data_IF_404241466731
#
_entry.id   IF_404241466731
#
_cell.length_a   1.000
_cell.length_b   1.000
_cell.length_c   1.000
_cell.angle_alpha   90.00
_cell.angle_beta   90.00
_cell.angle_gamma   90.00
#
_symmetry.space_group_name_H-M   'P 1'
#
loop_
_entity.id
_entity.type
_entity.pdbx_description
1 polymer ?
#
# COMPACT_ATOMS: atom_id res chain seq x y z
N UNK A 1 -6.72 -5.59 -14.72
CA UNK A 1 -7.51 -4.31 -13.79
C UNK A 1 -6.55 -3.11 -12.53
N UNK A 2 -5.49 -2.54 -12.99
CA UNK A 2 -4.45 -2.45 -12.01
C UNK A 2 -5.76 -1.48 -11.22
N UNK A 3 -5.31 -2.21 -9.77
CA UNK A 3 -6.12 -1.89 -8.56
C UNK A 3 -5.89 -1.15 -7.50
N UNK A 4 -4.71 -0.33 -7.68
CA UNK A 4 -3.91 0.39 -6.61
C UNK A 4 -4.65 1.48 -5.57
N UNK A 5 -6.09 2.15 -6.60
CA UNK A 5 -6.27 3.52 -6.30
C UNK A 5 -7.81 2.66 -4.54
N UNK A 6 -8.61 1.51 -5.28
CA UNK A 6 -8.97 0.46 -4.39
C UNK A 6 -8.54 0.17 -3.03
N UNK A 7 -7.27 -0.30 -3.15
CA UNK A 7 -6.35 -0.94 -2.27
C UNK A 7 -5.94 -0.10 -0.88
N UNK A 8 -5.56 1.46 -1.70
CA UNK A 8 -5.13 2.03 -1.20
C UNK A 8 -6.02 2.65 0.10
N UNK A 9 -7.18 2.74 -0.55
CA UNK A 9 -8.63 2.88 0.25
C UNK A 9 -8.94 2.28 1.34
N UNK A 10 -8.90 1.00 1.20
CA UNK A 10 -8.83 -0.03 2.33
C UNK A 10 -7.93 0.06 3.43
N UNK A 11 -6.29 0.11 2.75
CA UNK A 11 -6.00 0.55 4.08
C UNK A 11 -5.05 1.93 4.51
N UNK A 12 -6.13 3.32 3.99
CA UNK A 12 -6.28 4.36 4.89
C UNK A 12 -8.05 4.22 5.46
N UNK A 13 -8.47 2.87 5.65
CA UNK A 13 -9.76 2.80 6.35
C UNK A 13 -9.35 3.37 7.98
N UNK A 14 -10.59 4.06 8.94
CA UNK A 14 -10.48 4.18 9.83
C UNK A 14 -9.89 2.90 10.86
N UNK A 15 -10.20 1.81 10.70
CA UNK A 15 -9.99 1.02 10.96
C UNK A 15 -8.75 0.15 10.88
N UNK A 16 -7.98 0.67 9.85
CA UNK A 16 -6.32 -0.26 9.08
C UNK A 16 -5.61 0.97 9.92
N UNK A 17 -6.06 2.03 9.41
CA UNK A 17 -4.75 3.22 10.22
C UNK A 17 -3.65 3.10 9.33
N UNK A 18 -3.38 2.43 8.57
CA UNK A 18 -1.98 2.59 8.12
C UNK A 18 -1.61 3.90 6.83
N UNK A 19 -2.36 4.28 6.70
CA UNK A 19 -2.91 5.64 5.81
C UNK A 19 -3.39 6.42 6.60
N UNK A 20 -3.03 7.46 6.25
CA UNK A 20 -4.32 8.72 6.38
C UNK A 20 -4.95 9.06 4.78
N UNK A 21 -6.25 9.59 4.35
CA UNK A 21 -6.64 9.84 3.37
C UNK A 21 -7.15 10.93 3.38
N UNK A 22 -7.53 11.86 2.53
CA UNK A 22 -8.06 13.13 2.31
C UNK A 22 -8.43 13.03 0.76
N UNK A 23 -9.37 12.91 0.38
CA UNK A 23 -10.33 13.17 -0.88
C UNK A 23 -10.20 14.78 -1.30
N UNK A 24 -9.79 15.26 -2.67
CA UNK A 24 -9.41 16.57 -3.19
C UNK A 24 -10.30 16.50 -4.84
N UNK A 25 -10.66 17.64 -4.94
CA UNK A 25 -11.42 17.75 -6.18
C UNK A 25 -10.55 17.14 -7.66
N UNK A 26 -10.68 15.94 -8.02
CA UNK A 26 -10.12 15.74 -8.66
C UNK A 26 -8.69 14.67 -8.62
N UNK A 27 -8.65 14.74 -7.34
CA UNK A 27 -7.47 13.56 -6.63
C UNK A 27 -7.61 12.75 -5.18
N UNK A 28 -7.19 11.54 -4.74
CA UNK A 28 -7.39 11.64 -3.65
C UNK A 28 -5.71 11.70 -3.16
N UNK A 29 -5.75 11.83 -1.39
CA UNK A 29 -4.00 12.35 -1.01
C UNK A 29 -4.25 11.24 0.05
N UNK A 30 -3.14 10.36 0.01
CA UNK A 30 -2.83 9.43 1.02
C UNK A 30 -1.51 10.33 1.75
N UNK A 31 -1.42 9.86 3.27
CA UNK A 31 0.15 10.56 3.56
C UNK A 31 0.06 9.33 4.95
N UNK A 32 1.59 9.29 5.46
CA UNK A 32 2.06 8.22 6.38
C UNK A 32 2.88 8.89 7.03
N UNK A 33 3.30 8.45 8.67
CA UNK A 33 4.45 8.91 8.74
C UNK A 33 4.34 10.07 9.75
N UNK A 34 3.03 10.73 9.91
CA UNK A 34 2.60 11.65 11.10
C UNK A 34 2.85 11.71 12.43
N UNK A 35 2.11 12.53 13.14
CA UNK A 35 2.30 12.57 14.47
C UNK A 35 0.49 12.79 14.87
N UNK A 36 -0.17 13.70 14.51
CA UNK A 36 -1.12 14.16 15.06
C UNK A 36 -2.29 15.00 13.86
N UNK A 37 -3.48 14.57 14.05
CA UNK A 37 -3.85 15.07 12.62
C UNK A 37 -5.03 16.78 13.08
N UNK A 38 -4.79 17.82 12.35
CA UNK A 38 -5.24 19.07 12.73
C UNK A 38 -6.80 19.22 12.60
N UNK A 39 -7.25 19.66 13.14
CA UNK A 39 -8.34 20.61 13.54
C UNK A 39 -9.20 20.59 12.09
N UNK A 40 -8.31 20.82 10.38
CA UNK A 40 -8.91 21.11 8.99
C UNK A 40 -8.90 19.39 8.67
N UNK A 41 -8.10 18.02 9.17
CA UNK A 41 -8.26 16.96 8.84
C UNK A 41 -6.91 16.91 8.11
N UNK A 42 -5.98 17.75 7.65
CA UNK A 42 -4.80 17.51 7.63
C UNK A 42 -3.82 16.79 8.53
N UNK A 43 -3.08 16.13 8.09
CA UNK A 43 -2.03 15.73 9.47
C UNK A 43 -0.91 16.45 9.49
N UNK A 44 -0.45 16.98 10.41
CA UNK A 44 0.76 17.42 10.85
C UNK A 44 2.15 16.87 10.27
N UNK A 45 2.79 17.77 9.62
CA UNK A 45 4.38 17.55 8.60
C UNK A 45 4.30 15.97 8.24
N UNK A 46 3.49 15.27 7.25
CA UNK A 46 3.51 13.81 6.88
C UNK A 46 4.69 13.84 6.31
N UNK A 47 5.57 12.86 6.69
CA UNK A 47 6.72 12.32 5.82
C UNK A 47 6.97 12.10 4.98
N UNK A 48 5.53 11.19 4.37
CA UNK A 48 5.18 10.55 3.22
C UNK A 48 3.93 11.11 2.64
N UNK A 49 3.46 11.25 1.31
CA UNK A 49 2.69 12.22 1.01
C UNK A 49 2.63 11.34 -0.77
N UNK A 50 1.49 10.82 -1.04
CA UNK A 50 1.03 10.46 -2.48
C UNK A 50 0.08 11.15 -2.84
N UNK A 51 -0.28 11.34 -3.93
CA UNK A 51 -1.76 12.11 -5.05
C UNK A 51 -1.82 10.90 -5.61
N UNK A 52 -3.30 10.61 -5.90
CA UNK A 52 -3.70 9.54 -6.84
C UNK A 52 -4.85 10.69 -8.09
N UNK A 53 -4.38 10.61 -8.84
CA UNK A 53 -5.63 11.39 -9.98
C UNK A 53 -6.56 10.53 -10.16
N UNK A 54 -8.07 11.23 -10.90
CA UNK A 54 -9.14 10.07 -10.33
C UNK A 54 -9.22 10.06 -12.05
N UNK A 55 -9.31 8.74 -12.52
CA UNK A 55 -9.39 8.64 -13.71
C UNK A 55 -8.22 8.00 -15.12
N UNK A 56 -7.20 8.31 -14.25
CA UNK A 56 -5.68 8.53 -15.45
C UNK A 56 -5.23 7.48 -14.09
N UNK A 57 -5.43 6.71 -12.84
CA UNK A 57 -4.35 6.34 -11.85
C UNK A 57 -2.92 6.95 -11.86
N UNK A 58 -3.06 8.20 -12.37
CA UNK A 58 -1.55 8.40 -12.12
C UNK A 58 -1.21 9.35 -11.14
N UNK A 59 0.07 8.19 -10.10
CA UNK A 59 0.61 8.66 -9.13
C UNK A 59 1.18 9.73 -9.41
N UNK A 60 1.00 11.13 -8.58
CA UNK A 60 2.12 11.88 -7.97
C UNK A 60 2.58 12.00 -6.96
N UNK A 61 4.04 12.23 -6.58
CA UNK A 61 4.76 11.23 -5.38
C UNK A 61 5.75 13.10 -5.55
N UNK A 62 5.69 13.39 -4.18
CA UNK A 62 6.87 13.94 -3.60
C UNK A 62 8.52 13.18 -3.77
N UNK A 63 9.30 14.04 -4.02
CA UNK A 63 10.57 12.67 -4.24
C UNK A 63 10.96 12.38 -3.36
N UNK A 64 11.27 10.59 -3.34
CA UNK A 64 11.72 10.22 -2.09
C UNK A 64 10.71 9.31 -1.61
N UNK A 65 9.46 9.74 -1.98
CA UNK A 65 8.01 9.71 -1.15
C UNK A 65 7.79 7.71 -1.23
N UNK A 66 7.81 7.68 -2.61
CA UNK A 66 7.63 6.62 -2.86
C UNK A 66 8.37 4.76 -2.11
N UNK A 67 10.13 4.93 -2.16
CA UNK A 67 10.24 3.91 -1.06
C UNK A 67 10.42 4.02 0.13
N UNK A 68 10.10 5.60 0.69
CA UNK A 68 9.51 5.56 2.11
C UNK A 68 8.07 4.53 2.00
N UNK A 69 7.19 4.81 1.21
CA UNK A 69 6.07 4.50 1.92
C UNK A 69 5.79 2.83 1.72
N UNK A 70 7.18 2.19 0.64
CA UNK A 70 6.93 0.57 1.03
C UNK A 70 7.64 0.15 2.12
N UNK A 71 8.77 0.92 3.00
CA UNK A 71 9.39 0.65 4.13
C UNK A 71 8.35 1.15 5.36
N UNK A 72 7.50 1.86 5.17
CA UNK A 72 6.07 2.45 6.33
C UNK A 72 5.89 1.25 6.65
N UNK A 73 5.10 0.87 5.26
CA UNK A 73 4.11 -0.64 5.32
C UNK A 73 4.50 -1.82 5.24
N UNK A 74 5.30 -1.84 5.46
CA UNK A 74 6.51 -3.02 6.18
C UNK A 74 6.39 -2.79 7.57
N UNK A 75 7.01 -1.38 7.68
CA UNK A 75 6.85 -1.19 9.27
C UNK A 75 5.71 -1.60 9.95
N UNK A 76 4.68 -1.32 9.47
CA UNK A 76 3.54 -1.31 10.23
C UNK A 76 2.50 -2.58 10.01
N UNK A 77 3.00 -3.84 8.90
CA UNK A 77 2.55 -4.63 9.43
C UNK A 77 2.81 -5.55 10.08
N UNK A 78 4.72 -5.20 10.27
CA UNK A 78 5.51 -5.59 11.47
C UNK A 78 5.20 -5.58 13.31
N UNK A 79 4.72 -4.31 12.74
CA UNK A 79 3.65 -3.71 14.45
C UNK A 79 2.39 -4.59 14.61
N UNK A 80 1.86 -5.38 13.76
CA UNK A 80 1.22 -6.05 13.61
C UNK A 80 1.37 -7.73 14.02
N UNK A 81 2.32 -7.69 14.16
CA UNK A 81 3.03 -9.38 13.76
C UNK A 81 3.31 -9.92 12.64
N UNK A 82 3.10 -9.36 11.60
CA UNK A 82 3.12 -9.85 10.61
C UNK A 82 4.93 -9.29 9.50
N UNK A 83 5.27 -10.57 9.07
CA UNK A 83 6.98 -10.28 8.56
C UNK A 83 6.37 -10.12 6.97
N UNK A 84 6.63 -9.45 6.15
CA UNK A 84 6.28 -9.08 4.74
C UNK A 84 7.72 -9.55 4.19
N UNK A 85 7.91 -10.05 3.09
CA UNK A 85 9.14 -10.72 2.36
C UNK A 85 8.61 -10.14 0.54
N UNK A 86 9.60 -9.30 -0.07
CA UNK A 86 9.40 -8.70 -1.43
C UNK A 86 10.24 -9.26 -2.27
N UNK A 87 10.29 -9.86 -3.19
CA UNK A 87 10.89 -10.47 -3.81
C UNK A 87 10.85 -10.13 -5.88
N UNK A 88 12.01 -10.22 -6.31
CA UNK A 88 11.66 -10.06 -7.78
C UNK A 88 11.92 -11.22 -8.13
N UNK A 89 10.63 -11.39 -8.95
CA UNK A 89 10.30 -13.05 -9.59
C UNK A 89 9.80 -12.72 -11.26
N UNK A 90 11.13 -13.93 -12.04
CA UNK A 90 10.68 -13.48 -13.31
C UNK A 90 9.38 -14.65 -13.68
N UNK A 91 8.98 -14.03 -14.45
CA UNK A 91 7.64 -15.13 -15.07
C UNK A 91 8.12 -15.30 -16.32
N UNK A 92 7.51 -16.53 -16.73
CA UNK A 92 8.01 -17.24 -18.28
C UNK A 92 6.99 -17.16 -18.56
N UNK A 93 6.42 -16.67 -19.74
CA UNK A 93 4.85 -17.29 -20.44
C UNK A 93 5.13 -17.19 -21.93
N UNK A 94 4.21 -16.98 -22.22
CA UNK A 94 4.05 -17.18 -23.78
C UNK A 94 4.24 -15.84 -24.41
N UNK A 95 4.00 -14.28 -23.64
CA UNK A 95 4.57 -13.50 -23.99
C UNK A 95 5.39 -13.10 -23.79
N UNK A 96 6.57 -13.99 -23.38
CA UNK A 96 8.18 -13.48 -22.70
C UNK A 96 8.69 -13.52 -21.50
N UNK A 97 9.93 -12.95 -20.99
CA UNK A 97 10.30 -13.06 -20.07
C UNK A 97 9.26 -11.41 -19.18
N UNK A 98 8.60 -11.60 -18.17
CA UNK A 98 8.48 -10.36 -17.52
C UNK A 98 8.95 -10.13 -16.05
N UNK A 99 9.87 -9.20 -15.55
CA UNK A 99 10.16 -9.15 -14.34
C UNK A 99 8.69 -9.04 -13.25
N UNK A 100 8.19 -9.61 -12.44
CA UNK A 100 7.29 -9.28 -11.67
C UNK A 100 7.71 -9.18 -10.14
N UNK A 101 6.98 -8.34 -9.18
CA UNK A 101 7.37 -8.40 -7.76
C UNK A 101 6.63 -9.16 -6.84
N UNK A 102 6.47 -10.46 -5.70
CA UNK A 102 6.39 -11.03 -5.39
C UNK A 102 6.16 -10.55 -3.92
N UNK A 103 5.05 -9.91 -3.00
CA UNK A 103 4.72 -9.78 -2.01
C UNK A 103 4.26 -10.70 -1.44
N UNK A 104 5.06 -11.45 0.09
CA UNK A 104 4.28 -12.54 0.76
C UNK A 104 4.39 -11.85 2.20
N UNK A 105 3.23 -12.59 3.12
CA UNK A 105 3.04 -12.12 4.22
C UNK A 105 3.06 -13.22 5.07
N UNK A 106 3.96 -13.49 6.30
CA UNK A 106 4.30 -14.40 7.02
C UNK A 106 4.27 -13.77 8.38
N UNK A 107 3.03 -14.77 9.48
CA UNK A 107 3.30 -14.35 10.81
C UNK A 107 1.57 -14.52 10.95
N UNK A 108 1.56 -14.92 12.36
CA UNK A 108 -0.35 -15.03 12.87
C UNK A 108 -0.71 -16.68 12.20
N UNK A 109 -2.26 -16.40 12.24
CA UNK A 109 -3.26 -17.18 11.25
C UNK A 109 -3.41 -17.14 9.86
N UNK A 110 -2.98 -16.14 9.32
CA UNK A 110 -2.71 -15.66 8.05
C UNK A 110 -1.75 -15.59 7.35
N UNK A 111 -1.56 -16.56 6.12
CA UNK A 111 -1.16 -16.28 5.00
C UNK A 111 -1.18 -15.58 3.93
N UNK A 112 -1.09 -14.59 3.41
CA UNK A 112 -1.05 -14.30 1.96
C UNK A 112 0.09 -13.87 0.93
N UNK A 113 0.14 -14.13 0.04
CA UNK A 113 1.00 -13.75 -1.06
C UNK A 113 0.38 -12.77 -2.34
N UNK A 114 0.73 -11.83 -3.21
CA UNK A 114 -0.10 -11.68 -3.73
C UNK A 114 1.54 -10.67 -5.26
N UNK A 115 1.05 -11.18 -6.43
CA UNK A 115 2.05 -10.69 -7.24
C UNK A 115 1.61 -8.96 -8.33
N UNK A 116 2.81 -8.44 -8.30
CA UNK A 116 2.58 -7.05 -9.65
C UNK A 116 3.72 -6.65 -10.09
N UNK A 117 3.44 -5.59 -11.47
CA UNK A 117 4.55 -5.23 -11.98
C UNK A 117 5.25 -4.31 -11.24
N UNK A 118 5.06 -3.68 -10.11
CA UNK A 118 5.44 -2.49 -8.86
C UNK A 118 5.82 -3.45 -7.92
N UNK A 119 6.27 -2.90 -6.86
CA UNK A 119 6.80 -4.01 -5.55
C UNK A 119 5.89 -2.97 -4.38
N UNK A 120 4.87 -1.76 -5.26
CA UNK A 120 3.97 -1.09 -4.35
C UNK A 120 2.72 -1.62 -4.21
N UNK A 121 2.29 -1.81 -5.46
CA UNK A 121 1.12 -2.99 -5.96
C UNK A 121 1.13 -3.76 -4.92
N UNK A 122 2.20 -5.05 -5.36
CA UNK A 122 2.69 -6.07 -4.80
C UNK A 122 1.96 -6.00 -3.31
N UNK A 123 2.76 -5.18 -2.49
CA UNK A 123 2.74 -5.31 -1.29
C UNK A 123 1.49 -5.04 -0.79
N UNK A 124 0.85 -3.56 -1.33
CA UNK A 124 -0.83 -3.31 -0.97
C UNK A 124 -1.88 -4.34 -0.92
N UNK A 125 -1.29 -4.99 -1.87
CA UNK A 125 -3.14 -6.27 -2.26
C UNK A 125 -2.60 -7.30 -1.19
N UNK A 126 -0.82 -7.81 -0.89
CA UNK A 126 -0.62 -8.97 -0.24
C UNK A 126 -1.12 -8.17 1.47
N UNK A 127 -1.50 -7.09 1.76
CA UNK A 127 -1.88 -6.62 3.25
C UNK A 127 -3.19 -6.50 3.25
N UNK A 128 -4.19 -6.03 1.76
CA UNK A 128 -5.28 -5.91 2.11
C UNK A 128 -6.15 -7.45 1.77
N UNK A 129 -5.43 -8.39 1.17
CA UNK A 129 -5.49 -9.93 1.43
C UNK A 129 -5.84 -10.38 3.07
N UNK A 130 -4.56 -9.78 3.47
CA UNK A 130 -4.19 -10.36 4.97
C UNK A 130 -5.64 -10.14 5.56
N UNK A 131 -6.27 -8.35 5.92
CA UNK A 131 -6.78 -7.63 6.77
C UNK A 131 -8.01 -8.84 6.01
N UNK A 132 -8.61 -9.02 4.96
CA UNK A 132 -9.74 -9.83 4.92
C UNK A 132 -10.10 -11.05 5.07
N UNK A 133 -8.97 -11.49 5.18
CA UNK A 133 -8.48 -13.09 6.02
C UNK A 133 -8.80 -12.67 7.63
N UNK A 134 -8.07 -12.09 7.82
CA UNK A 134 -8.21 -12.02 9.32
C UNK A 134 -9.84 -11.47 10.11
N UNK A 135 -10.47 -10.73 9.34
CA UNK A 135 -11.84 -9.91 9.74
C UNK A 135 -13.15 -11.64 9.24
N UNK A 136 -12.38 -12.39 8.57
CA UNK A 136 -13.41 -13.86 8.16
C UNK A 136 -13.07 -14.96 9.13
N UNK A 137 -12.02 -14.48 10.13
CA UNK A 137 -11.56 -15.88 11.29
C UNK A 137 -12.25 -15.76 12.60
#
# INVERSE_FOLDING_TARGET
>A
MDMLLPDLRTLAAPEMGALHRVAATGSENFYAGYRSILGSGLPDQPRIHMSVAHGTQDIQWLRGDSPNLLLHLMHWAARRNHRVRLELVNEFDENGDQSVYEASLHGGMVMASARALDPLSALLRVLVQAEHSERAA
#
